data_IF_075461765983
#
_entry.id   IF_075461765983
#
_cell.length_a   1.000
_cell.length_b   1.000
_cell.length_c   1.000
_cell.angle_alpha   90.00
_cell.angle_beta   90.00
_cell.angle_gamma   90.00
#
_symmetry.space_group_name_H-M   'P 1'
#
loop_
_entity.id
_entity.type
_entity.pdbx_description
1 polymer ?
#
# COMPACT_ATOMS: atom_id res chain seq x y z
N UNK A 1 38.34 6.08 -21.13
CA UNK A 1 39.22 6.60 -21.19
C UNK A 1 38.56 7.76 -20.52
N UNK A 2 38.46 8.08 -19.21
CA UNK A 2 37.89 9.09 -18.90
C UNK A 2 39.26 10.54 -18.45
N UNK A 3 39.06 11.40 -19.87
CA UNK A 3 40.04 12.84 -19.83
C UNK A 3 39.35 13.41 -18.59
N UNK A 4 39.89 13.43 -17.54
CA UNK A 4 40.01 13.95 -16.35
C UNK A 4 41.02 15.36 -16.47
N UNK A 5 40.43 16.53 -16.83
CA UNK A 5 41.10 17.44 -17.09
C UNK A 5 41.53 17.61 -16.32
N UNK A 6 42.81 17.70 -15.87
CA UNK A 6 44.20 17.87 -14.79
C UNK A 6 43.17 19.52 -14.30
N UNK A 7 42.55 19.91 -13.16
CA UNK A 7 42.21 21.32 -12.88
C UNK A 7 43.72 21.77 -12.50
N UNK A 8 43.67 22.76 -13.48
CA UNK A 8 44.69 24.11 -13.20
C UNK A 8 44.74 24.75 -11.77
N UNK A 9 46.07 24.57 -10.68
CA UNK A 9 46.36 24.65 -9.66
C UNK A 9 46.62 25.98 -9.20
N UNK A 10 45.92 26.72 -9.55
CA UNK A 10 45.77 28.92 -8.67
C UNK A 10 46.52 28.74 -7.43
N UNK A 11 46.90 28.00 -6.63
CA UNK A 11 47.39 28.26 -5.15
C UNK A 11 49.41 28.04 -5.80
N UNK A 12 49.39 27.78 -6.55
CA UNK A 12 50.64 28.39 -7.00
C UNK A 12 51.09 29.51 -7.95
N UNK A 13 50.12 30.94 -7.62
CA UNK A 13 50.16 31.53 -8.29
C UNK A 13 50.16 32.71 -7.01
N UNK A 14 50.37 33.86 -7.40
CA UNK A 14 50.08 35.05 -6.32
C UNK A 14 48.55 35.87 -6.79
N UNK A 15 47.84 36.55 -5.86
CA UNK A 15 46.73 36.45 -5.85
C UNK A 15 46.13 37.28 -7.09
N UNK A 16 46.93 38.55 -7.36
CA UNK A 16 46.56 39.62 -8.55
C UNK A 16 46.93 38.73 -10.18
N UNK A 17 47.87 37.73 -10.53
CA UNK A 17 47.84 36.56 -11.64
C UNK A 17 47.09 35.30 -11.08
N UNK A 18 46.70 35.00 -10.38
CA UNK A 18 45.46 34.11 -10.00
C UNK A 18 44.21 34.82 -10.42
N UNK A 19 43.49 35.69 -10.10
CA UNK A 19 42.58 36.80 -10.64
C UNK A 19 42.90 37.02 -12.35
N UNK A 20 43.59 37.47 -12.81
CA UNK A 20 43.56 37.83 -13.88
C UNK A 20 43.56 36.62 -14.82
N UNK A 21 43.81 35.40 -14.38
CA UNK A 21 44.24 33.97 -15.34
C UNK A 21 41.95 33.56 -15.72
N UNK A 22 41.83 33.57 -13.66
CA UNK A 22 40.34 33.49 -13.98
C UNK A 22 39.51 34.43 -14.53
N UNK A 23 39.78 35.93 -14.74
CA UNK A 23 39.26 36.85 -15.52
C UNK A 23 38.81 36.28 -17.38
N UNK A 24 40.54 35.91 -17.65
CA UNK A 24 40.57 35.60 -18.96
C UNK A 24 40.10 34.17 -19.36
N UNK A 25 39.65 33.65 -18.52
CA UNK A 25 38.79 32.06 -18.33
C UNK A 25 37.63 32.40 -18.83
N UNK A 26 36.95 33.13 -17.45
CA UNK A 26 35.52 33.53 -17.65
C UNK A 26 35.48 34.23 -19.07
N UNK A 27 35.86 35.22 -19.43
CA UNK A 27 36.32 35.29 -20.96
C UNK A 27 35.89 34.82 -21.76
N UNK A 28 36.86 33.57 -22.27
CA UNK A 28 36.89 33.03 -23.04
C UNK A 28 35.87 32.23 -23.09
N UNK A 29 35.10 31.66 -22.11
CA UNK A 29 33.91 30.73 -21.75
C UNK A 29 32.85 31.76 -22.15
N UNK A 30 32.74 32.81 -22.06
CA UNK A 30 31.51 33.52 -23.03
C UNK A 30 31.34 34.24 -23.98
N UNK A 31 32.46 34.29 -24.77
CA UNK A 31 33.11 34.23 -26.04
C UNK A 31 32.56 32.74 -26.97
N UNK A 32 33.05 31.78 -26.32
CA UNK A 32 32.43 30.28 -27.05
C UNK A 32 31.25 29.94 -26.94
N UNK A 33 30.70 30.46 -25.54
CA UNK A 33 29.16 30.30 -25.20
C UNK A 33 28.18 31.10 -26.38
N UNK A 34 28.83 32.62 -26.79
CA UNK A 34 28.00 33.15 -27.73
C UNK A 34 28.10 32.50 -28.77
N UNK A 35 29.68 32.69 -29.34
CA UNK A 35 29.58 31.67 -30.65
C UNK A 35 29.36 30.58 -31.25
N UNK A 36 28.79 30.24 -30.12
CA UNK A 36 28.18 28.27 -30.13
C UNK A 36 26.78 28.31 -30.53
N UNK A 37 26.13 30.05 -29.61
CA UNK A 37 24.69 30.27 -29.69
C UNK A 37 24.58 30.66 -30.99
N UNK A 38 25.41 31.78 -31.74
CA UNK A 38 25.61 32.13 -33.54
C UNK A 38 25.52 31.07 -33.97
N UNK A 39 26.31 30.16 -33.94
CA UNK A 39 26.78 29.06 -34.90
C UNK A 39 24.79 28.12 -35.27
N UNK A 40 24.65 27.81 -33.82
CA UNK A 40 23.34 27.36 -33.53
C UNK A 40 22.11 27.96 -34.54
N UNK A 41 22.17 29.08 -34.06
CA UNK A 41 21.47 29.59 -34.96
C UNK A 41 21.31 29.55 -36.65
N UNK A 42 22.50 30.05 -37.36
CA UNK A 42 22.74 29.92 -38.36
C UNK A 42 22.45 28.55 -39.27
N UNK A 43 22.76 27.72 -38.44
CA UNK A 43 22.19 26.30 -38.76
C UNK A 43 21.13 25.87 -38.61
N UNK A 44 20.06 26.63 -38.03
CA UNK A 44 18.51 26.61 -37.29
C UNK A 44 18.26 27.26 -38.88
N UNK A 45 18.38 28.28 -39.00
CA UNK A 45 17.68 29.28 -40.28
C UNK A 45 18.07 28.37 -41.40
N UNK A 46 19.00 27.77 -41.59
CA UNK A 46 19.49 26.70 -43.07
C UNK A 46 18.43 25.48 -42.66
N UNK A 47 18.39 25.22 -42.00
CA UNK A 47 17.43 23.93 -41.44
C UNK A 47 16.26 23.97 -41.72
N UNK A 48 16.03 25.30 -41.29
CA UNK A 48 13.87 25.40 -41.29
C UNK A 48 14.12 25.85 -43.09
N UNK A 49 14.85 27.04 -43.49
CA UNK A 49 14.89 26.75 -45.15
C UNK A 49 14.45 25.92 -45.82
N UNK A 50 15.77 25.01 -45.90
CA UNK A 50 15.55 23.69 -46.72
C UNK A 50 14.56 22.89 -46.15
N UNK A 51 14.08 22.55 -45.03
CA UNK A 51 13.09 22.04 -44.92
C UNK A 51 11.82 22.61 -45.22
N UNK A 52 11.15 23.84 -45.50
CA UNK A 52 10.44 24.39 -45.83
C UNK A 52 9.89 23.76 -47.37
N UNK A 53 10.78 22.79 -48.43
CA UNK A 53 10.67 22.78 -49.57
C UNK A 53 11.22 21.11 -49.41
N UNK A 54 9.81 20.00 -50.06
CA UNK A 54 9.90 18.50 -50.13
C UNK A 54 10.72 18.42 -51.46
N UNK A 55 11.34 19.22 -52.39
CA UNK A 55 12.40 19.16 -53.31
C UNK A 55 14.07 19.16 -52.68
N UNK A 56 14.34 19.66 -51.25
CA UNK A 56 15.35 19.82 -50.95
C UNK A 56 15.35 18.79 -49.83
N UNK A 57 14.95 17.65 -49.72
CA UNK A 57 14.94 16.62 -48.41
C UNK A 57 16.31 16.13 -48.70
N UNK A 58 16.99 16.10 -47.99
CA UNK A 58 18.43 15.89 -47.58
C UNK A 58 19.80 16.46 -47.83
N UNK A 59 19.13 17.98 -48.54
CA UNK A 59 20.09 18.55 -48.81
C UNK A 59 21.21 19.24 -47.62
N UNK A 60 20.12 19.28 -46.05
CA UNK A 60 20.86 20.04 -45.38
C UNK A 60 22.14 19.50 -44.82
N UNK A 61 21.82 18.01 -44.60
CA UNK A 61 22.57 16.82 -44.69
C UNK A 61 24.20 16.62 -45.20
N UNK A 62 23.50 16.86 -46.57
CA UNK A 62 24.51 16.99 -47.61
C UNK A 62 25.75 18.59 -47.67
N UNK A 63 24.83 19.74 -47.28
CA UNK A 63 25.75 20.82 -46.78
C UNK A 63 26.29 21.32 -46.24
N UNK A 64 25.44 20.40 -44.49
CA UNK A 64 26.48 20.80 -42.97
C UNK A 64 27.90 19.76 -43.67
N UNK A 65 27.72 18.78 -44.24
CA UNK A 65 28.84 18.05 -44.30
C UNK A 65 29.76 18.16 -45.39
N UNK A 66 29.57 18.86 -46.24
CA UNK A 66 30.63 19.67 -47.29
C UNK A 66 31.40 20.46 -46.49
N UNK A 67 30.45 21.29 -45.61
CA UNK A 67 31.40 22.40 -44.84
C UNK A 67 32.56 22.01 -43.69
N UNK A 68 32.52 20.76 -43.74
CA UNK A 68 32.85 19.57 -42.90
C UNK A 68 32.38 19.97 -41.23
N UNK A 69 31.19 19.81 -41.41
CA UNK A 69 30.59 19.79 -39.57
C UNK A 69 30.08 18.22 -39.10
N UNK A 70 30.06 17.58 -38.29
CA UNK A 70 29.79 16.23 -37.98
C UNK A 70 28.32 16.93 -37.86
N UNK A 71 27.30 15.91 -38.17
CA UNK A 71 25.97 15.50 -37.79
C UNK A 71 25.65 15.51 -36.19
N UNK A 72 26.22 14.56 -35.70
CA UNK A 72 25.93 15.21 -34.00
C UNK A 72 26.40 16.70 -33.39
N UNK A 73 27.39 16.95 -34.02
CA UNK A 73 27.59 18.53 -33.63
C UNK A 73 26.53 19.34 -34.06
N UNK A 74 26.23 19.52 -35.28
CA UNK A 74 25.17 20.32 -35.58
C UNK A 74 23.85 20.25 -35.01
N UNK A 75 23.40 18.95 -34.92
CA UNK A 75 22.05 18.55 -33.81
C UNK A 75 22.64 18.96 -32.25
N UNK A 76 23.72 19.36 -32.18
CA UNK A 76 23.72 19.84 -30.69
C UNK A 76 23.53 21.15 -30.51
N UNK A 77 24.17 22.02 -31.81
CA UNK A 77 24.31 23.10 -31.55
C UNK A 77 22.64 24.20 -32.04
N UNK A 78 22.20 23.36 -32.86
CA UNK A 78 20.62 23.66 -33.09
C UNK A 78 19.73 23.24 -32.15
N UNK A 79 20.04 22.00 -31.17
CA UNK A 79 19.24 21.93 -30.05
C UNK A 79 19.58 22.82 -29.05
N UNK A 80 20.74 23.18 -28.47
CA UNK A 80 21.23 24.25 -27.59
C UNK A 80 20.62 25.82 -27.85
N UNK A 81 20.61 26.14 -29.24
CA UNK A 81 19.78 27.23 -29.59
C UNK A 81 18.37 27.17 -29.54
N UNK A 82 18.01 26.03 -29.91
CA UNK A 82 16.45 25.97 -29.31
C UNK A 82 15.71 26.35 -28.33
N UNK A 83 16.44 25.35 -27.09
CA UNK A 83 16.62 25.79 -25.48
C UNK A 83 16.68 27.50 -25.20
N UNK A 84 17.94 28.17 -25.96
CA UNK A 84 18.50 29.35 -25.56
C UNK A 84 17.06 30.35 -25.55
N UNK A 85 16.65 30.25 -27.43
CA UNK A 85 15.80 31.24 -27.91
C UNK A 85 14.83 30.86 -27.51
N UNK A 86 14.01 29.70 -26.44
CA UNK A 86 12.90 29.47 -25.63
C UNK A 86 12.64 30.18 -24.55
N UNK A 87 14.05 30.39 -24.23
CA UNK A 87 13.85 30.89 -22.35
C UNK A 87 13.82 32.57 -22.99
N UNK A 88 13.70 33.42 -21.31
CA UNK A 88 13.41 34.56 -20.93
C UNK A 88 15.17 35.27 -21.34
N UNK A 89 15.55 36.69 -21.31
CA UNK A 89 16.72 37.00 -21.60
C UNK A 89 17.47 36.39 -20.37
N UNK A 90 16.76 36.39 -19.17
CA UNK A 90 17.71 36.15 -17.87
C UNK A 90 18.47 35.06 -17.96
N UNK A 91 17.75 33.33 -18.35
CA UNK A 91 18.00 32.48 -18.18
C UNK A 91 19.02 32.69 -19.96
N UNK A 92 18.42 33.09 -20.76
CA UNK A 92 19.73 33.04 -21.80
C UNK A 92 20.71 33.17 -21.36
N UNK A 93 20.81 34.73 -20.82
CA UNK A 93 22.53 34.42 -19.95
C UNK A 93 22.61 33.52 -19.08
N UNK A 94 22.15 33.71 -18.33
CA UNK A 94 22.57 32.05 -17.60
C UNK A 94 23.10 31.13 -18.33
N UNK A 95 22.46 30.72 -18.91
CA UNK A 95 23.09 29.62 -20.08
C UNK A 95 23.78 29.58 -20.52
N UNK A 96 24.81 30.85 -21.21
CA UNK A 96 25.81 31.32 -22.13
C UNK A 96 26.72 31.63 -21.36
N UNK A 97 26.63 31.62 -19.94
CA UNK A 97 27.48 31.82 -18.86
C UNK A 97 28.23 30.27 -18.61
N UNK A 98 27.00 29.31 -18.93
CA UNK A 98 27.22 28.10 -18.00
C UNK A 98 27.79 27.22 -19.11
N UNK A 99 29.02 26.25 -18.94
CA UNK A 99 29.81 25.03 -19.09
C UNK A 99 28.38 24.77 -20.80
N UNK A 100 29.16 24.36 -22.00
CA UNK A 100 28.95 24.01 -22.70
C UNK A 100 28.30 22.52 -22.58
N UNK A 101 29.02 21.71 -22.08
CA UNK A 101 28.77 20.53 -21.75
C UNK A 101 27.89 20.36 -21.28
N UNK A 102 27.17 20.99 -20.14
CA UNK A 102 26.06 21.01 -19.96
C UNK A 102 25.02 21.26 -19.83
N UNK A 103 24.96 22.91 -20.86
CA UNK A 103 24.14 23.19 -21.49
C UNK A 103 23.50 22.11 -22.91
N UNK A 104 24.63 21.40 -23.47
CA UNK A 104 23.96 19.91 -24.14
C UNK A 104 23.32 19.32 -23.67
N UNK A 105 23.72 18.83 -22.57
CA UNK A 105 23.25 18.05 -22.03
C UNK A 105 21.50 17.90 -21.52
N UNK A 106 21.26 19.25 -21.11
CA UNK A 106 19.56 19.55 -20.94
C UNK A 106 19.44 19.94 -22.04
N UNK A 107 20.10 20.62 -23.29
CA UNK A 107 19.00 20.79 -24.77
C UNK A 107 19.17 19.30 -25.69
N UNK A 108 19.04 17.95 -24.96
CA UNK A 108 18.85 16.87 -25.68
C UNK A 108 17.40 16.83 -25.72
N UNK A 109 16.89 16.24 -26.87
CA UNK A 109 15.19 16.21 -27.12
C UNK A 109 14.99 14.86 -25.35
N UNK A 110 15.88 14.03 -25.20
CA UNK A 110 15.42 12.86 -24.12
C UNK A 110 15.85 13.69 -22.74
N UNK A 111 15.90 14.95 -22.59
CA UNK A 111 16.29 16.10 -21.35
C UNK A 111 15.20 15.50 -20.90
N UNK A 112 13.91 15.78 -21.02
CA UNK A 112 12.53 15.72 -21.21
C UNK A 112 11.55 14.40 -20.97
N UNK A 113 12.26 13.54 -21.04
CA UNK A 113 11.85 12.04 -21.44
C UNK A 113 11.14 11.39 -19.86
N UNK A 114 11.45 11.76 -19.12
CA UNK A 114 11.58 11.13 -17.73
C UNK A 114 11.06 12.19 -16.78
N UNK A 115 10.36 12.12 -15.66
CA UNK A 115 10.10 13.19 -13.88
C UNK A 115 11.45 13.76 -14.01
N UNK A 116 12.47 12.74 -13.42
CA UNK A 116 13.47 12.82 -12.82
C UNK A 116 14.83 14.08 -13.74
N UNK A 117 14.77 13.87 -14.89
CA UNK A 117 15.03 14.17 -16.26
C UNK A 117 14.49 15.43 -16.08
N UNK A 118 13.22 15.71 -16.14
CA UNK A 118 12.48 17.42 -16.23
C UNK A 118 13.07 18.04 -14.89
N UNK A 119 13.11 17.78 -13.98
CA UNK A 119 13.62 18.05 -12.48
C UNK A 119 14.79 18.06 -12.46
N UNK A 120 15.68 17.59 -12.68
CA UNK A 120 17.26 17.81 -13.06
C UNK A 120 17.55 19.28 -14.11
N UNK A 121 17.04 19.37 -15.29
CA UNK A 121 16.64 20.40 -16.24
C UNK A 121 16.28 22.22 -15.60
N UNK A 122 15.02 21.51 -14.65
CA UNK A 122 14.22 22.52 -14.36
C UNK A 122 15.54 23.64 -13.18
N UNK A 123 16.29 22.32 -12.46
CA UNK A 123 17.58 22.59 -11.59
C UNK A 123 18.53 23.63 -12.39
N UNK A 124 18.85 23.15 -13.23
CA UNK A 124 19.68 24.09 -13.91
C UNK A 124 19.20 25.50 -14.82
N UNK A 125 17.79 25.44 -15.17
CA UNK A 125 17.46 26.61 -15.59
C UNK A 125 16.90 27.50 -14.27
N UNK A 126 16.92 26.91 -13.30
CA UNK A 126 16.84 28.14 -11.67
C UNK A 126 18.23 28.43 -11.32
N UNK A 127 18.89 27.53 -12.09
CA UNK A 127 20.62 28.07 -11.70
C UNK A 127 21.38 27.70 -10.07
N UNK A 128 20.51 26.44 -9.85
CA UNK A 128 20.55 25.49 -8.45
C UNK A 128 22.01 24.63 -9.10
N UNK A 129 21.89 24.28 -10.02
CA UNK A 129 23.36 22.93 -10.49
C UNK A 129 24.14 24.09 -11.88
N UNK A 130 25.31 24.17 -11.87
CA UNK A 130 26.01 25.55 -12.52
C UNK A 130 27.30 24.14 -13.60
N UNK A 131 27.18 23.04 -12.72
CA UNK A 131 27.99 22.10 -13.56
C UNK A 131 27.47 20.75 -13.91
N UNK A 132 28.05 20.07 -14.79
CA UNK A 132 27.88 18.51 -15.55
C UNK A 132 27.62 17.52 -14.61
N UNK A 133 28.56 17.76 -13.36
CA UNK A 133 28.98 16.65 -12.52
C UNK A 133 27.83 16.88 -11.25
N UNK A 134 27.54 18.03 -11.21
CA UNK A 134 26.13 18.04 -10.11
C UNK A 134 25.20 18.07 -10.73
N UNK A 135 24.71 18.46 -12.26
CA UNK A 135 23.65 17.83 -12.80
C UNK A 135 23.50 16.36 -12.97
N UNK A 136 24.55 15.68 -13.27
CA UNK A 136 24.35 13.95 -13.14
C UNK A 136 24.28 13.19 -11.63
N UNK A 137 24.92 14.09 -10.87
CA UNK A 137 24.56 13.53 -9.46
C UNK A 137 23.01 13.75 -9.02
N UNK A 138 22.70 15.04 -8.88
CA UNK A 138 21.00 14.77 -8.95
C UNK A 138 20.26 14.69 -10.02
N UNK A 139 20.62 13.62 -11.01
CA UNK A 139 19.91 13.50 -12.25
C UNK A 139 20.03 11.45 -11.41
N UNK A 140 20.83 11.02 -10.98
CA UNK A 140 21.34 9.50 -10.32
C UNK A 140 20.58 9.29 -9.03
N UNK A 141 20.28 10.50 -8.24
CA UNK A 141 19.89 10.90 -7.34
C UNK A 141 17.98 10.78 -7.23
N UNK A 142 17.96 11.47 -8.61
CA UNK A 142 16.39 11.69 -8.71
C UNK A 142 15.71 10.25 -9.40
N UNK A 143 16.26 9.70 -10.58
CA UNK A 143 16.09 8.58 -10.60
C UNK A 143 16.43 6.90 -9.85
N UNK A 144 17.05 7.00 -8.50
CA UNK A 144 17.37 6.16 -7.92
C UNK A 144 15.73 6.32 -6.84
N UNK A 145 15.36 7.79 -6.82
CA UNK A 145 14.35 7.87 -5.68
C UNK A 145 12.80 7.35 -6.51
N UNK A 146 13.16 7.55 -7.47
CA UNK A 146 11.61 7.31 -8.67
C UNK A 146 11.97 5.92 -8.44
N UNK A 147 12.46 4.78 -9.13
CA UNK A 147 12.91 3.70 -8.85
C UNK A 147 12.69 2.66 -7.23
N UNK A 148 13.12 3.65 -6.33
CA UNK A 148 12.46 3.06 -5.51
C UNK A 148 10.86 3.16 -4.92
N UNK A 149 10.81 4.95 -5.16
CA UNK A 149 8.58 4.60 -5.04
C UNK A 149 8.60 3.33 -5.78
N UNK A 150 8.66 3.36 -6.96
CA UNK A 150 8.47 2.13 -7.91
C UNK A 150 8.11 0.83 -7.37
N UNK A 151 9.20 0.49 -6.54
CA UNK A 151 9.67 -0.75 -5.89
C UNK A 151 8.69 -0.81 -4.80
N UNK A 152 8.93 -0.14 -3.87
CA UNK A 152 7.85 0.23 -2.68
C UNK A 152 6.40 0.15 -2.96
N UNK A 153 5.79 0.59 -4.14
CA UNK A 153 4.58 0.87 -4.65
C UNK A 153 4.20 -1.29 -4.99
N UNK A 154 4.97 -1.46 -6.00
CA UNK A 154 5.17 -2.85 -6.18
C UNK A 154 4.86 -3.65 -4.85
N UNK A 155 5.70 -3.69 -3.58
CA UNK A 155 5.64 -4.49 -2.67
C UNK A 155 4.30 -3.99 -1.97
N UNK A 156 3.61 -3.12 -1.96
CA UNK A 156 2.91 -2.71 -1.32
C UNK A 156 1.76 -3.42 -2.10
N UNK A 157 1.35 -3.42 -3.53
CA UNK A 157 0.44 -4.03 -3.71
C UNK A 157 0.60 -5.22 -4.03
N UNK A 158 1.94 -6.12 -3.79
CA UNK A 158 2.01 -7.84 -3.52
C UNK A 158 1.54 -7.91 -1.79
N UNK A 159 1.65 -7.33 -1.10
CA UNK A 159 1.50 -7.31 0.61
C UNK A 159 0.09 -6.95 0.81
N UNK A 160 -0.80 -6.22 -0.21
CA UNK A 160 -2.61 -5.54 -0.30
C UNK A 160 -2.98 -7.19 -0.88
N UNK A 161 -2.65 -7.91 -2.11
CA UNK A 161 -3.01 -8.65 -2.70
C UNK A 161 -2.73 -10.21 -1.57
N UNK A 162 -1.76 -10.67 -0.83
CA UNK A 162 -1.39 -11.44 -0.10
C UNK A 162 -2.16 -11.14 1.34
N UNK A 163 -2.59 -10.15 1.61
CA UNK A 163 -3.47 -10.16 2.72
C UNK A 163 -5.33 -9.99 2.30
N UNK A 164 -5.18 -10.23 1.18
CA UNK A 164 -6.75 -10.32 1.08
C UNK A 164 -6.73 -11.30 0.92
N UNK A 165 -5.83 -12.80 -0.31
CA UNK A 165 -5.59 -14.10 0.19
C UNK A 165 -6.02 -14.74 1.14
N UNK A 166 -5.39 -14.17 2.59
CA UNK A 166 -5.28 -14.81 3.84
C UNK A 166 -6.75 -14.52 4.54
N UNK A 167 -7.09 -12.97 4.21
CA UNK A 167 -8.98 -13.11 4.99
C UNK A 167 -9.28 -14.39 3.66
N UNK A 168 -9.69 -14.01 2.68
CA UNK A 168 -10.55 -15.26 2.26
C UNK A 168 -10.30 -16.58 2.29
N UNK A 169 -9.25 -16.90 2.84
CA UNK A 169 -8.73 -18.23 3.21
C UNK A 169 -9.48 -18.12 4.99
N UNK A 170 -9.03 -17.35 5.98
CA UNK A 170 -9.70 -17.03 7.17
C UNK A 170 -11.51 -17.66 7.13
N UNK A 171 -11.55 -17.16 6.03
CA UNK A 171 -13.39 -16.61 6.21
C UNK A 171 -13.62 -18.50 5.98
N UNK A 172 -12.78 -18.76 4.77
CA UNK A 172 -13.54 -20.23 4.53
C UNK A 172 -13.19 -21.45 5.48
N UNK A 173 -11.91 -20.66 6.67
CA UNK A 173 -12.10 -21.41 7.92
C UNK A 173 -13.08 -21.19 8.93
N UNK A 174 -13.51 -20.24 9.00
CA UNK A 174 -15.01 -19.83 9.87
C UNK A 174 -15.63 -20.75 9.82
N UNK A 175 -16.11 -20.91 8.26
CA UNK A 175 -17.54 -20.99 7.69
C UNK A 175 -17.27 -22.68 7.83
N UNK A 176 -15.97 -23.27 7.78
CA UNK A 176 -15.96 -25.09 7.95
C UNK A 176 -16.45 -25.56 9.41
N UNK A 177 -17.75 -25.87 9.42
CA UNK A 177 -17.90 -26.66 10.77
C UNK A 177 -16.92 -27.76 10.88
N UNK A 178 -16.65 -27.83 12.16
CA UNK A 178 -15.53 -29.36 12.83
C UNK A 178 -16.33 -30.18 12.81
N UNK A 179 -16.03 -31.21 11.70
CA UNK A 179 -15.59 -32.45 11.23
C UNK A 179 -15.64 -33.28 12.67
N UNK A 180 -16.49 -33.25 13.81
CA UNK A 180 -15.93 -34.48 14.56
C UNK A 180 -16.72 -35.92 14.25
N UNK A 181 -15.46 -36.25 13.65
CA UNK A 181 -15.32 -37.84 14.09
C UNK A 181 -15.44 -38.37 15.40
N UNK A 182 -16.23 -39.01 15.40
CA UNK A 182 -17.27 -40.01 16.44
C UNK A 182 -17.04 -41.58 16.40
N UNK A 183 -15.90 -41.82 17.01
CA UNK A 183 -15.64 -43.66 16.52
C UNK A 183 -16.51 -44.12 17.54
N UNK A 184 -17.40 -44.69 18.02
CA UNK A 184 -18.07 -45.61 18.39
C UNK A 184 -17.74 -47.20 18.83
N UNK A 185 -16.64 -47.21 19.78
CA UNK A 185 -16.15 -48.13 20.42
C UNK A 185 -16.91 -49.33 20.93
N UNK A 186 -17.61 -50.55 20.21
CA UNK A 186 -18.09 -51.47 20.61
C UNK A 186 -17.03 -52.28 22.07
N UNK A 187 -17.73 -51.99 23.73
CA UNK A 187 -16.83 -52.86 24.38
C UNK A 187 -17.40 -54.36 24.84
N UNK A 188 -16.94 -55.29 24.12
CA UNK A 188 -17.65 -56.48 23.93
C UNK A 188 -17.93 -57.12 25.61
N UNK A 189 -17.03 -56.94 26.24
CA UNK A 189 -17.69 -57.03 28.20
C UNK A 189 -17.15 -55.72 28.71
N UNK A 190 -18.67 -55.68 28.73
CA UNK A 190 -18.48 -54.20 29.99
C UNK A 190 -18.04 -54.07 31.05
N UNK A 191 -17.13 -53.39 31.39
CA UNK A 191 -16.55 -53.39 32.74
C UNK A 191 -17.84 -53.09 34.04
N UNK A 192 -18.04 -54.22 34.55
CA UNK A 192 -18.68 -54.07 35.97
C UNK A 192 -19.23 -52.32 36.44
N UNK A 193 -17.90 -51.96 36.87
CA UNK A 193 -17.92 -50.59 37.40
C UNK A 193 -18.56 -49.84 36.41
N UNK A 194 -18.46 -49.87 34.89
CA UNK A 194 -19.29 -49.04 33.92
C UNK A 194 -20.62 -48.92 33.68
N UNK A 195 -20.90 -50.28 34.42
CA UNK A 195 -22.20 -50.42 33.96
C UNK A 195 -23.06 -50.35 35.59
N UNK A 196 -22.56 -50.23 36.47
CA UNK A 196 -22.96 -49.67 37.69
C UNK A 196 -23.03 -47.92 37.99
N UNK A 197 -22.12 -47.34 37.29
CA UNK A 197 -22.31 -45.66 36.93
C UNK A 197 -22.94 -45.27 35.93
N UNK A 198 -22.93 -46.46 34.46
CA UNK A 198 -24.09 -45.98 33.94
C UNK A 198 -25.90 -45.73 34.39
N UNK A 199 -25.92 -46.91 35.07
CA UNK A 199 -27.30 -46.79 35.94
C UNK A 199 -27.44 -46.04 36.68
N UNK A 200 -26.12 -45.53 37.44
CA UNK A 200 -26.56 -44.39 38.65
C UNK A 200 -27.13 -43.13 37.78
N UNK A 201 -25.66 -43.15 36.55
CA UNK A 201 -26.11 -41.96 35.41
C UNK A 201 -27.69 -42.06 35.14
N UNK A 202 -28.45 -43.24 34.54
CA UNK A 202 -29.86 -42.97 34.33
C UNK A 202 -30.78 -43.02 35.59
N UNK A 203 -30.43 -43.47 36.76
CA UNK A 203 -31.00 -42.88 37.75
C UNK A 203 -30.90 -41.22 38.24
N UNK A 204 -30.16 -40.80 38.22
CA UNK A 204 -29.83 -39.08 38.66
C UNK A 204 -30.41 -38.27 37.70
N UNK A 205 -30.63 -38.69 35.94
CA UNK A 205 -30.47 -37.32 34.75
C UNK A 205 -31.97 -38.42 34.21
N UNK A 206 -32.15 -39.41 34.34
CA UNK A 206 -33.38 -40.02 33.50
C UNK A 206 -33.26 -41.10 32.42
N UNK A 207 -33.89 -41.70 31.72
CA UNK A 207 -33.76 -42.59 30.71
C UNK A 207 -33.10 -41.46 29.63
N UNK A 208 -31.98 -41.52 28.74
CA UNK A 208 -31.82 -40.49 27.61
C UNK A 208 -32.61 -40.72 26.38
N UNK A 209 -33.56 -41.82 26.35
CA UNK A 209 -34.59 -42.23 25.53
C UNK A 209 -35.86 -41.10 25.77
N UNK A 210 -35.80 -40.03 26.22
CA UNK A 210 -36.63 -38.82 26.81
C UNK A 210 -35.60 -37.63 25.79
N UNK A 211 -34.52 -38.10 25.19
CA UNK A 211 -33.99 -37.16 24.20
C UNK A 211 -33.65 -37.52 22.97
N UNK A 212 -33.92 -38.80 22.84
CA UNK A 212 -34.23 -39.52 21.65
C UNK A 212 -35.73 -39.03 20.92
N UNK A 213 -36.07 -38.01 20.87
CA UNK A 213 -37.56 -38.34 20.82
C UNK A 213 -37.65 -37.00 19.82
N UNK A 214 -38.27 -36.89 18.27
CA UNK A 214 -39.16 -36.24 17.79
C UNK A 214 -39.66 -35.00 18.02
N UNK A 215 -39.32 -34.14 16.91
CA UNK A 215 -40.06 -32.79 17.37
C UNK A 215 -41.50 -32.74 17.08
N UNK A 216 -42.17 -32.76 18.40
CA UNK A 216 -43.90 -32.60 18.23
C UNK A 216 -43.98 -31.20 17.78
N UNK A 217 -44.91 -30.92 17.07
CA UNK A 217 -45.06 -29.15 16.25
C UNK A 217 -45.79 -28.77 17.40
N UNK A 218 -45.30 -27.71 18.08
CA UNK A 218 -46.16 -27.07 18.70
C UNK A 218 -47.05 -25.80 17.85
N UNK A 219 -47.91 -26.19 17.71
CA UNK A 219 -49.26 -25.32 16.76
C UNK A 219 -49.00 -24.53 16.04
N UNK A 220 -50.35 -24.19 15.15
CA UNK A 220 -50.44 -23.64 13.88
C UNK A 220 -49.73 -21.59 14.39
N UNK A 221 -48.81 -21.53 12.89
CA UNK A 221 -47.24 -20.48 13.04
C UNK A 221 -48.46 -19.15 13.37
N UNK A 222 -47.99 -18.74 14.47
CA UNK A 222 -47.69 -17.15 15.05
C UNK A 222 -46.63 -16.82 15.35
N UNK A 223 -45.93 -15.50 15.34
CA UNK A 223 -45.34 -14.72 15.57
C UNK A 223 -44.52 -15.56 17.26
N UNK A 224 -45.36 -15.84 17.80
CA UNK A 224 -45.07 -16.61 19.30
C UNK A 224 -44.61 -18.28 18.94
N UNK A 225 -44.32 -18.83 18.50
CA UNK A 225 -43.71 -20.50 17.81
C UNK A 225 -42.79 -19.97 17.49
N UNK A 226 -42.18 -19.07 17.12
CA UNK A 226 -41.18 -18.83 16.50
C UNK A 226 -39.83 -18.54 17.62
N UNK A 227 -40.75 -17.93 18.63
CA UNK A 227 -40.07 -17.20 19.93
C UNK A 227 -39.63 -18.44 20.82
N UNK A 228 -40.92 -19.50 21.20
CA UNK A 228 -40.98 -20.25 22.10
C UNK A 228 -39.89 -21.31 21.71
N UNK A 229 -39.48 -21.64 19.89
CA UNK A 229 -38.64 -22.42 19.69
C UNK A 229 -37.29 -21.83 19.36
N UNK A 230 -36.78 -20.51 19.13
CA UNK A 230 -35.38 -20.10 19.80
C UNK A 230 -35.21 -19.88 21.24
N UNK A 231 -36.00 -19.59 21.99
CA UNK A 231 -35.90 -19.31 23.85
C UNK A 231 -35.56 -21.27 23.77
N UNK A 232 -36.13 -22.04 23.58
CA UNK A 232 -35.87 -23.52 23.64
C UNK A 232 -34.50 -24.04 23.19
N UNK A 233 -33.72 -23.36 21.90
CA UNK A 233 -32.76 -23.62 21.52
C UNK A 233 -31.65 -22.82 22.28
N UNK A 234 -32.20 -21.40 22.99
CA UNK A 234 -31.30 -20.92 23.41
C UNK A 234 -30.95 -21.29 24.94
N UNK A 235 -32.02 -21.83 25.32
CA UNK A 235 -32.16 -22.69 27.07
C UNK A 235 -31.04 -24.19 26.47
N UNK A 236 -31.22 -24.77 25.72
CA UNK A 236 -30.32 -26.00 25.68
C UNK A 236 -29.06 -25.33 25.25
N UNK A 237 -28.35 -24.38 24.59
CA UNK A 237 -27.02 -23.89 24.59
C UNK A 237 -26.29 -22.99 25.74
N UNK A 238 -27.86 -22.63 27.03
CA UNK A 238 -26.82 -22.47 28.11
C UNK A 238 -26.54 -23.14 28.63
N UNK A 239 -27.99 -24.62 28.81
CA UNK A 239 -27.20 -25.89 29.53
C UNK A 239 -25.97 -26.46 29.13
N UNK A 240 -25.67 -26.52 27.81
CA UNK A 240 -24.84 -27.07 27.09
C UNK A 240 -23.49 -26.39 27.79
N UNK A 241 -23.53 -24.86 27.80
CA UNK A 241 -22.66 -24.12 27.82
C UNK A 241 -22.16 -23.93 29.26
N UNK A 242 -23.04 -24.16 30.38
CA UNK A 242 -22.80 -23.48 32.14
C UNK A 242 -23.27 -24.79 32.98
N UNK A 243 -23.74 -26.07 32.48
CA UNK A 243 -23.87 -27.17 32.96
C UNK A 243 -22.83 -27.68 33.60
N UNK A 244 -21.51 -27.77 33.21
CA UNK A 244 -20.09 -28.38 33.72
C UNK A 244 -19.84 -27.45 35.40
N UNK A 245 -20.36 -26.19 35.13
CA UNK A 245 -20.27 -25.44 36.55
C UNK A 245 -20.90 -25.95 37.86
N UNK A 246 -22.23 -26.92 37.46
CA UNK A 246 -22.43 -28.10 38.37
C UNK A 246 -21.41 -28.64 39.59
N UNK A 247 -20.07 -29.15 39.10
CA UNK A 247 -19.03 -29.84 39.21
C UNK A 247 -17.95 -29.00 40.46
N UNK A 248 -18.20 -27.65 40.03
CA UNK A 248 -17.25 -26.71 40.39
C UNK A 248 -17.10 -26.11 42.05
N UNK A 249 -17.72 -27.53 43.19
CA UNK A 249 -18.09 -27.15 44.49
C UNK A 249 -17.16 -26.62 45.29
N UNK A 250 -15.48 -27.31 44.91
CA UNK A 250 -14.61 -26.45 45.50
C UNK A 250 -14.01 -25.13 45.16
N UNK A 251 -14.12 -24.66 43.59
CA UNK A 251 -14.36 -23.07 43.41
C UNK A 251 -15.53 -22.70 44.08
N UNK A 252 -16.78 -22.85 43.76
CA UNK A 252 -17.70 -21.90 44.41
C UNK A 252 -16.96 -22.27 45.82
N UNK A 253 -16.82 -22.62 46.99
CA UNK A 253 -16.63 -22.54 47.89
C UNK A 253 -15.91 -21.99 48.68
N UNK A 254 -14.43 -21.55 47.80
CA UNK A 254 -12.85 -20.81 47.92
C UNK A 254 -13.03 -19.55 47.03
N UNK A 255 -14.73 -18.64 46.60
CA UNK A 255 -14.91 -17.71 45.94
C UNK A 255 -15.15 -16.78 47.24
N UNK A 256 -14.95 -15.33 47.01
CA UNK A 256 -15.45 -14.08 48.07
C UNK A 256 -16.51 -13.84 47.93
N UNK A 257 -16.98 -13.56 49.21
CA UNK A 257 -18.56 -13.88 49.69
C UNK A 257 -19.70 -12.58 48.67
N UNK A 258 -18.58 -11.33 48.32
CA UNK A 258 -19.03 -10.89 47.28
C UNK A 258 -19.55 -11.36 45.60
N UNK A 259 -19.04 -11.99 45.53
CA UNK A 259 -18.35 -12.76 44.08
C UNK A 259 -19.67 -14.29 44.53
N UNK A 260 -19.64 -14.84 45.27
CA UNK A 260 -21.05 -15.67 45.99
C UNK A 260 -22.62 -15.05 46.12
N UNK A 261 -22.83 -13.85 46.58
CA UNK A 261 -24.10 -13.10 46.33
C UNK A 261 -24.04 -12.71 44.88
N UNK A 262 -23.17 -12.28 43.80
CA UNK A 262 -23.73 -11.65 42.67
C UNK A 262 -24.06 -13.07 42.15
N UNK A 263 -23.28 -14.28 42.02
CA UNK A 263 -23.41 -15.68 41.59
C UNK A 263 -25.46 -16.15 41.96
N UNK A 264 -25.50 -15.62 43.02
CA UNK A 264 -26.87 -16.34 43.75
C UNK A 264 -28.21 -15.17 43.19
N UNK A 265 -27.56 -13.91 42.96
CA UNK A 265 -28.91 -12.76 42.25
C UNK A 265 -28.51 -13.28 40.99
N UNK A 266 -27.68 -14.00 40.15
CA UNK A 266 -28.24 -14.07 38.59
C UNK A 266 -28.99 -15.52 38.62
N UNK A 267 -28.90 -16.79 39.74
CA UNK A 267 -29.53 -17.30 39.73
C UNK A 267 -31.08 -17.09 40.10
N UNK A 268 -31.06 -16.72 41.00
CA UNK A 268 -32.43 -15.85 41.60
C UNK A 268 -33.32 -15.10 40.44
N UNK A 269 -32.45 -14.33 39.93
CA UNK A 269 -32.96 -13.51 38.34
C UNK A 269 -33.85 -14.21 37.87
N UNK A 270 -32.91 -15.54 36.74
CA UNK A 270 -33.56 -16.34 36.28
C UNK A 270 -34.14 -17.07 36.45
N UNK A 271 -34.78 -17.85 37.81
CA UNK A 271 -35.46 -18.01 38.30
C UNK A 271 -36.71 -17.75 38.49
N UNK A 272 -36.75 -16.41 39.35
CA UNK A 272 -37.91 -15.17 39.08
C UNK A 272 -38.17 -15.23 37.52
N UNK A 273 -37.53 -15.39 36.66
CA UNK A 273 -38.23 -14.98 35.08
C UNK A 273 -38.84 -16.12 34.69
N UNK A 274 -38.27 -17.78 35.05
CA UNK A 274 -38.71 -18.80 34.54
C UNK A 274 -40.20 -18.89 35.17
N UNK A 275 -40.19 -19.02 36.78
CA UNK A 275 -41.28 -18.73 37.64
C UNK A 275 -42.63 -18.00 36.81
N UNK A 276 -42.21 -16.62 36.24
CA UNK A 276 -42.79 -15.96 35.66
C UNK A 276 -43.76 -16.36 34.36
N UNK A 277 -42.71 -16.90 33.53
CA UNK A 277 -42.87 -17.55 32.21
C UNK A 277 -44.11 -18.43 32.54
N UNK A 278 -43.61 -19.35 33.14
CA UNK A 278 -44.37 -20.86 33.56
C UNK A 278 -45.67 -20.50 34.02
N UNK A 279 -46.21 -19.19 35.34
CA UNK A 279 -47.25 -18.30 35.62
C UNK A 279 -47.92 -17.73 34.42
N UNK A 280 -47.53 -16.92 33.64
CA UNK A 280 -47.89 -16.71 32.48
C UNK A 280 -49.02 -17.97 31.20
N UNK A 281 -47.75 -18.97 31.63
CA UNK A 281 -48.62 -20.12 30.31
C UNK A 281 -49.95 -20.40 31.19
N UNK A 282 -50.19 -20.88 32.48
CA UNK A 282 -50.93 -21.72 33.23
C UNK A 282 -52.40 -20.74 33.49
N UNK A 283 -51.95 -19.32 33.56
CA UNK A 283 -52.99 -18.50 33.24
C UNK A 283 -54.36 -18.61 32.48
N UNK A 284 -55.18 -18.91 33.18
CA UNK A 284 -56.81 -19.73 32.43
C UNK A 284 -57.23 -18.60 32.09
N UNK A 285 -57.03 -16.92 32.41
CA UNK A 285 -58.16 -15.70 32.27
C UNK A 285 -57.59 -14.33 31.99
N UNK A 286 -57.73 -14.22 30.56
CA UNK A 286 -57.85 -12.48 30.65
C UNK A 286 -58.49 -11.82 31.43
N UNK A 287 -57.95 -11.34 32.48
CA UNK A 287 -58.44 -9.90 32.94
C UNK A 287 -58.76 -8.96 31.88
N UNK A 288 -60.19 -9.26 31.26
CA UNK A 288 -60.64 -7.90 31.08
C UNK A 288 -61.08 -6.99 31.73
N UNK A 289 -59.78 -5.95 32.08
CA UNK A 289 -60.39 -4.42 32.72
C UNK A 289 -60.86 -3.62 32.01
N UNK A 290 -62.72 -3.74 31.74
CA UNK A 290 -63.53 -2.96 31.41
C UNK A 290 -63.39 -2.03 32.67
N UNK A 291 -63.25 -0.46 32.29
CA UNK A 291 -63.00 0.64 32.77
C UNK A 291 -61.59 1.89 32.07
#
# INVERSE_FOLDING_TARGET
MTNEIETFNYGDLDISTAAFLRKKENNMREIVGKAYTDLGRELKEAQEHLSSHNKYQGVFEKWFTSVGLKRDAVWRLINRYDLIANCDNTVKQLLEDLPVSLTYEIARPSAESTEPKRQAKQAVLNGEVKTLKEYRELLAEKEAAEAALKQAESQREQAVREADILRDKLERVEEAEPEIQTEYVEVKTPDPKLLAENERYKELFGDISMYEGRTTRVTNGDAITYTVREFSEDVRKFVEKYGHLTHFVREFNEMIDEGKEEYRKSIHAMLTLMNSIQRAMNEKEAIIING
#
